data_IF_462064330058
#
_entry.id   IF_462064330058
#
_cell.length_a   1.000
_cell.length_b   1.000
_cell.length_c   1.000
_cell.angle_alpha   90.00
_cell.angle_beta   90.00
_cell.angle_gamma   90.00
#
_symmetry.space_group_name_H-M   'P 1'
#
loop_
_entity.id
_entity.type
_entity.pdbx_description
1 polymer ?
#
# COMPACT_ATOMS: atom_id res chain seq x y z
N UNK A 1 -1.64 14.12 -10.64
CA UNK A 1 -3.47 13.89 -9.46
C UNK A 1 -4.31 15.04 -10.11
N UNK A 2 -4.18 15.99 -10.05
CA UNK A 2 -5.14 17.20 -10.66
C UNK A 2 -6.13 16.62 -12.03
N UNK A 3 -5.81 16.02 -12.74
CA UNK A 3 -6.92 15.32 -13.65
C UNK A 3 -7.57 14.12 -12.92
N UNK A 4 -7.27 13.50 -12.23
CA UNK A 4 -7.87 12.41 -11.68
C UNK A 4 -9.08 13.35 -10.75
N UNK A 5 -8.83 14.18 -9.75
CA UNK A 5 -9.34 14.93 -9.15
C UNK A 5 -10.14 16.04 -9.72
N UNK A 6 -10.10 16.12 -10.90
CA UNK A 6 -11.34 17.05 -11.48
C UNK A 6 -12.39 15.84 -12.59
N UNK A 7 -11.70 14.60 -13.10
CA UNK A 7 -12.49 13.77 -13.64
C UNK A 7 -13.25 12.47 -13.30
N UNK A 8 -12.63 12.32 -11.83
CA UNK A 8 -13.09 10.60 -11.34
C UNK A 8 -14.42 11.15 -10.73
N UNK A 9 -15.18 10.26 -11.25
CA UNK A 9 -16.82 9.90 -10.41
C UNK A 9 -17.07 8.75 -10.78
N UNK A 10 -18.78 8.61 -10.05
CA UNK A 10 -19.14 7.25 -10.05
C UNK A 10 -19.01 6.18 -11.61
N UNK A 11 -18.69 6.80 -12.61
CA UNK A 11 -18.38 5.59 -13.69
C UNK A 11 -17.13 5.71 -14.10
N UNK A 12 -16.30 6.18 -13.17
CA UNK A 12 -14.57 6.00 -13.45
C UNK A 12 -14.07 4.91 -12.54
N UNK A 13 -12.93 3.49 -13.04
CA UNK A 13 -12.21 2.89 -12.76
C UNK A 13 -10.97 4.02 -13.18
N UNK A 14 -10.52 3.71 -11.26
CA UNK A 14 -9.07 3.67 -11.48
C UNK A 14 -7.93 2.98 -10.95
N UNK A 15 -6.56 2.98 -11.57
CA UNK A 15 -5.89 2.68 -11.09
C UNK A 15 -4.27 2.98 -11.03
N UNK A 16 -4.18 3.18 -9.72
CA UNK A 16 -2.67 3.72 -8.58
C UNK A 16 -1.59 2.84 -8.40
N UNK A 17 -0.82 2.97 -8.99
CA UNK A 17 -0.04 2.46 -8.54
C UNK A 17 0.95 3.10 -7.80
N UNK A 18 1.39 2.81 -6.49
CA UNK A 18 2.48 3.56 -5.31
C UNK A 18 1.63 5.24 -5.08
N UNK A 19 0.49 5.17 -4.38
CA UNK A 19 -0.25 6.42 -4.45
C UNK A 19 1.20 7.48 -3.51
N UNK A 20 1.47 8.46 -4.56
CA UNK A 20 2.14 9.16 -3.83
C UNK A 20 3.45 9.41 -3.35
N UNK A 21 4.35 8.21 -4.37
CA UNK A 21 5.96 8.38 -4.27
C UNK A 21 6.63 9.67 -4.73
N UNK A 22 7.52 9.32 -3.93
CA UNK A 22 8.87 10.77 -4.63
C UNK A 22 8.44 12.14 -3.37
N UNK A 23 7.63 12.19 -2.56
CA UNK A 23 8.69 13.18 -1.85
C UNK A 23 8.42 12.99 -0.02
N UNK A 24 8.30 13.77 0.73
CA UNK A 24 8.26 12.72 2.16
C UNK A 24 7.25 12.41 2.41
N UNK A 25 7.39 11.25 2.94
CA UNK A 25 6.76 10.06 3.08
C UNK A 25 5.54 10.59 3.75
N UNK A 26 5.58 11.78 5.02
CA UNK A 26 4.71 11.95 6.19
C UNK A 26 3.88 12.77 5.01
N UNK A 27 4.41 13.69 4.47
CA UNK A 27 3.35 14.62 3.93
C UNK A 27 2.85 14.70 2.70
N UNK A 28 3.65 12.84 1.98
CA UNK A 28 3.12 12.25 0.52
C UNK A 28 2.11 11.48 1.24
N UNK A 29 1.87 11.19 2.17
CA UNK A 29 1.07 9.96 3.16
C UNK A 29 -0.26 10.50 3.18
N UNK A 30 -0.16 11.82 4.42
CA UNK A 30 -1.35 12.81 4.40
C UNK A 30 -2.42 12.98 2.90
N UNK A 31 -1.50 13.76 1.87
CA UNK A 31 -1.86 13.93 0.68
C UNK A 31 -2.55 12.81 0.18
N UNK A 32 -1.94 11.75 0.19
CA UNK A 32 -2.45 10.16 -0.45
C UNK A 32 -3.65 10.02 0.21
N UNK A 33 -4.03 10.14 1.41
CA UNK A 33 -5.02 9.76 2.24
C UNK A 33 -6.48 10.60 1.98
N UNK A 34 -5.70 12.09 1.79
CA UNK A 34 -6.94 13.38 1.58
C UNK A 34 -7.34 12.45 -0.01
N UNK A 35 -6.61 12.50 -1.01
CA UNK A 35 -6.98 12.00 -2.46
C UNK A 35 -8.20 10.98 -2.36
N UNK A 36 -7.37 9.69 -1.59
CA UNK A 36 -8.22 8.31 -1.31
C UNK A 36 -9.84 8.86 -0.92
N UNK A 37 -9.93 9.92 -0.18
CA UNK A 37 -11.24 9.95 0.47
C UNK A 37 -12.11 10.70 -1.04
N UNK A 38 -11.37 11.52 -1.16
CA UNK A 38 -12.43 12.32 -1.92
C UNK A 38 -12.79 11.55 -3.43
N UNK A 39 -11.75 10.35 -3.82
CA UNK A 39 -12.41 9.29 -4.77
C UNK A 39 -13.38 8.33 -3.94
N UNK A 40 -13.34 8.33 -3.20
CA UNK A 40 -14.39 7.31 -2.20
C UNK A 40 -15.39 8.23 -2.30
N UNK A 41 -15.81 9.11 -1.52
CA UNK A 41 -16.93 9.86 -1.75
C UNK A 41 -17.61 10.46 -2.90
N UNK A 42 -16.69 10.51 -3.98
CA UNK A 42 -17.05 10.83 -5.45
C UNK A 42 -17.86 9.15 -6.18
N UNK A 43 -17.56 8.31 -5.58
CA UNK A 43 -18.39 6.39 -5.73
C UNK A 43 -17.04 5.97 -6.63
N UNK A 44 -16.17 6.74 -6.77
CA UNK A 44 -15.35 5.85 -8.08
C UNK A 44 -15.09 4.73 -7.56
N UNK A 45 -14.85 3.74 -8.92
CA UNK A 45 -14.02 2.47 -8.51
C UNK A 45 -12.57 2.25 -8.59
N UNK A 46 -11.82 1.68 -8.15
CA UNK A 46 -10.44 1.84 -8.28
C UNK A 46 -9.72 0.31 -7.62
N UNK A 47 -8.26 0.71 -7.64
CA UNK A 47 -7.30 -0.64 -6.88
C UNK A 47 -6.10 0.46 -6.83
N UNK A 48 -5.64 0.28 -5.81
CA UNK A 48 -4.11 1.59 -5.41
C UNK A 48 -3.68 0.38 -4.22
N UNK A 49 -2.31 0.21 -5.07
CA UNK A 49 -0.93 -0.54 -4.63
C UNK A 49 -0.44 1.41 -3.43
N UNK A 50 0.25 0.46 -2.35
CA UNK A 50 0.70 1.13 -1.85
C UNK A 50 1.66 0.74 -0.39
N UNK A 51 2.93 1.57 -0.33
CA UNK A 51 3.35 1.09 1.11
C UNK A 51 2.80 1.93 2.00
N UNK A 52 1.93 2.95 2.18
CA UNK A 52 2.02 3.70 3.07
C UNK A 52 0.93 3.41 4.13
N UNK A 53 1.16 2.88 5.71
CA UNK A 53 0.54 2.54 6.75
C UNK A 53 -0.99 3.26 7.13
N UNK A 54 -1.06 4.37 6.98
CA UNK A 54 -2.10 5.32 7.14
C UNK A 54 -3.52 4.98 6.09
N UNK A 55 -3.14 4.54 4.26
CA UNK A 55 -3.97 4.19 3.72
C UNK A 55 -4.66 3.00 3.95
N UNK A 56 -3.97 2.20 4.53
CA UNK A 56 -4.45 0.55 5.09
C UNK A 56 -5.60 0.68 6.44
N UNK A 57 -5.00 1.70 6.84
CA UNK A 57 -5.91 2.13 8.37
C UNK A 57 -6.93 2.59 7.82
N UNK A 58 -6.94 3.88 7.06
CA UNK A 58 -8.41 4.40 6.62
C UNK A 58 -9.07 3.07 5.74
N UNK A 59 -8.31 2.49 4.83
CA UNK A 59 -8.93 1.27 3.89
C UNK A 59 -10.01 0.53 5.08
N UNK A 60 -10.02 0.44 6.22
CA UNK A 60 -10.49 -0.74 7.23
C UNK A 60 -11.59 0.24 8.14
N UNK A 61 -11.01 1.15 7.73
CA UNK A 61 -12.48 2.12 8.60
C UNK A 61 -13.59 2.68 7.27
N UNK A 62 -13.46 2.39 6.25
CA UNK A 62 -14.38 2.64 5.33
C UNK A 62 -15.10 1.53 4.69
N UNK A 63 -16.35 1.48 4.98
CA UNK A 63 -17.24 0.27 4.60
C UNK A 63 -17.43 -0.62 3.23
N UNK A 64 -17.00 0.38 2.24
CA UNK A 64 -16.77 0.30 0.76
C UNK A 64 -15.53 -0.16 0.07
N UNK A 65 -14.55 0.23 1.02
CA UNK A 65 -12.99 -0.06 0.54
C UNK A 65 -12.55 -1.69 1.72
N UNK A 66 -12.01 -2.11 0.97
CA UNK A 66 -10.91 -3.62 1.64
C UNK A 66 -9.63 -3.50 1.45
N UNK A 67 -8.63 -3.61 2.41
CA UNK A 67 -7.50 -4.26 1.95
C UNK A 67 -7.39 -5.35 1.39
N UNK A 68 -6.02 -5.53 0.64
CA UNK A 68 -6.17 -6.37 0.25
C UNK A 68 -4.15 -7.13 -0.03
N UNK A 69 -3.86 -7.72 0.20
CA UNK A 69 -2.81 -8.04 0.12
C UNK A 69 -1.94 -9.48 -1.03
N UNK A 70 -0.79 -9.33 -1.66
CA UNK A 70 0.04 -10.43 -2.32
C UNK A 70 0.72 -11.79 -1.35
N UNK A 71 0.38 -13.05 -1.52
CA UNK A 71 1.04 -13.65 -0.51
C UNK A 71 2.61 -13.95 -1.36
N UNK A 72 3.01 -14.56 -0.35
CA UNK A 72 4.60 -14.78 -0.48
C UNK A 72 4.38 -16.40 0.24
N UNK A 73 5.50 -17.27 -0.20
CA UNK A 73 5.43 -18.59 0.35
C UNK A 73 6.72 -18.50 1.98
N UNK A 74 6.10 -19.02 3.01
CA UNK A 74 6.11 -18.63 4.30
C UNK A 74 7.99 -19.43 4.31
N UNK A 75 8.49 -20.57 3.31
CA UNK A 75 9.46 -20.78 3.49
C UNK A 75 10.55 -20.29 2.67
N UNK A 76 10.07 -20.37 1.15
CA UNK A 76 11.12 -19.71 0.36
C UNK A 76 11.07 -18.05 0.64
N UNK A 77 9.81 -17.22 0.82
CA UNK A 77 9.63 -15.63 1.05
C UNK A 77 9.24 -15.28 -0.68
N UNK A 78 8.98 -16.30 -1.62
CA UNK A 78 8.94 -16.23 -2.94
C UNK A 78 7.86 -15.95 -3.00
N UNK A 79 7.24 -14.84 -4.00
CA UNK A 79 5.74 -14.17 -4.50
C UNK A 79 4.98 -15.80 -4.73
N UNK A 80 3.52 -15.82 -4.53
CA UNK A 80 2.71 -16.89 -5.12
C UNK A 80 2.08 -16.28 -6.06
N UNK A 81 1.58 -14.96 -6.00
CA UNK A 81 0.97 -14.05 -7.00
C UNK A 81 -0.88 -14.12 -6.87
N UNK A 82 -1.07 -14.46 -5.29
CA UNK A 82 -2.22 -14.81 -5.23
C UNK A 82 -2.66 -13.79 -4.22
N UNK A 83 -3.65 -13.07 -4.80
CA UNK A 83 -4.47 -11.61 -4.14
C UNK A 83 -5.42 -12.66 -3.10
N UNK A 84 -5.24 -11.98 -1.75
CA UNK A 84 -5.98 -12.45 -0.59
C UNK A 84 -6.82 -10.60 -0.18
N UNK A 85 -8.12 -10.64 -0.32
CA UNK A 85 -8.68 -9.31 0.35
C UNK A 85 -9.29 -9.69 1.23
N UNK A 86 -9.78 -8.50 2.17
CA UNK A 86 -9.63 -8.45 3.44
C UNK A 86 -8.66 -8.27 4.50
N UNK A 87 -7.45 -7.99 4.26
CA UNK A 87 -6.24 -8.64 4.84
C UNK A 87 -5.17 -7.36 4.61
N UNK A 88 -4.49 -6.41 5.18
CA UNK A 88 -3.33 -5.62 5.02
C UNK A 88 -2.22 -6.60 5.30
N UNK A 89 -1.82 -6.29 4.29
CA UNK A 89 0.16 -7.48 3.84
C UNK A 89 0.75 -6.86 5.15
N UNK A 90 1.92 -7.85 5.38
CA UNK A 90 2.65 -7.59 6.26
C UNK A 90 4.41 -7.40 5.54
N UNK A 91 4.62 -6.31 6.18
CA UNK A 91 6.69 -6.18 5.03
C UNK A 91 7.34 -7.23 5.94
N UNK A 92 7.96 -7.73 4.89
CA UNK A 92 9.05 -8.69 4.70
C UNK A 92 10.41 -8.28 4.93
N UNK A 93 10.76 -7.13 4.86
CA UNK A 93 11.92 -6.37 4.31
C UNK A 93 13.49 -6.99 5.03
N UNK A 94 13.28 -7.38 6.28
CA UNK A 94 14.25 -7.80 6.90
C UNK A 94 14.83 -9.29 6.47
N UNK A 95 13.34 -10.32 6.45
CA UNK A 95 13.31 -11.41 6.04
C UNK A 95 13.63 -11.77 4.51
N UNK A 96 13.44 -10.88 3.87
CA UNK A 96 14.09 -10.53 2.47
C UNK A 96 15.50 -10.65 2.64
N UNK A 97 16.17 -9.06 3.25
CA UNK A 97 17.21 -8.89 3.15
C UNK A 97 18.24 -9.83 4.01
N UNK A 98 17.70 -10.94 5.10
CA UNK A 98 18.92 -12.21 5.27
C UNK A 98 18.84 -12.79 4.23
N UNK A 99 17.62 -13.45 3.77
CA UNK A 99 17.51 -14.16 2.46
C UNK A 99 18.53 -13.75 1.32
N UNK A 100 18.74 -12.67 1.05
CA UNK A 100 19.49 -11.87 0.07
C UNK A 100 20.69 -12.01 0.70
N UNK A 101 21.37 -12.88 1.73
CA UNK A 101 23.09 -13.32 2.52
C UNK A 101 23.12 -11.54 3.05
N UNK A 102 22.50 -10.60 3.41
CA UNK A 102 22.99 -9.59 4.29
C UNK A 102 22.79 -10.12 5.52
N UNK A 103 24.35 -9.55 6.23
CA UNK A 103 24.72 -9.79 7.45
C UNK A 103 23.66 -9.17 8.45
N UNK A 104 23.84 -10.52 9.75
CA UNK A 104 22.88 -10.39 10.80
C UNK A 104 22.93 -8.88 11.71
N UNK A 105 24.57 -8.99 11.66
CA UNK A 105 25.06 -7.61 12.19
C UNK A 105 24.28 -6.63 11.88
N UNK A 106 24.34 -6.51 10.09
CA UNK A 106 23.81 -5.13 9.81
C UNK A 106 22.32 -4.85 9.88
N UNK A 107 21.50 -6.23 9.61
CA UNK A 107 20.46 -6.32 9.79
C UNK A 107 19.75 -5.81 11.20
N UNK A 108 20.55 -6.69 12.24
CA UNK A 108 20.11 -5.82 14.02
C UNK A 108 20.69 -4.80 14.22
N UNK A 109 21.48 -4.00 13.49
CA UNK A 109 21.71 -2.43 13.76
C UNK A 109 20.73 -1.27 12.65
N UNK A 110 19.84 -2.17 11.80
CA UNK A 110 18.73 -1.29 10.89
C UNK A 110 17.21 -1.40 12.04
N UNK A 111 17.16 -2.89 12.82
CA UNK A 111 15.85 -2.77 13.48
C UNK A 111 15.99 -1.80 14.88
N UNK A 112 17.22 -1.36 15.34
CA UNK A 112 17.26 -0.73 16.04
C UNK A 112 17.05 1.17 16.06
N UNK A 113 17.16 1.39 14.54
CA UNK A 113 16.75 2.77 13.90
C UNK A 113 15.06 3.03 14.12
#
# INVERSE_FOLDING_TARGET
>A
MNYFLKKCNYRTLFLIDEFGTGSDPELGGALAEIFLEEFYHRKAFGVITTHYTNLKMLADELPHASNANMLFNDKTLEPIYKLIIGEAGSSFTFEVAQKNGIPFSLINRAKKK
#
